data_IF_996469496955
#
_entry.id   IF_996469496955
#
_cell.length_a   1.000
_cell.length_b   1.000
_cell.length_c   1.000
_cell.angle_alpha   90.00
_cell.angle_beta   90.00
_cell.angle_gamma   90.00
#
_symmetry.space_group_name_H-M   'P 1'
#
loop_
_entity.id
_entity.type
_entity.pdbx_description
1 polymer ?
#
# COMPACT_ATOMS: atom_id res chain seq x y z
N UNK A 1 -22.40 -72.18 20.20
CA UNK A 1 -21.21 -72.44 20.91
C UNK A 1 -20.32 -71.63 20.54
N UNK A 2 -20.10 -71.24 21.70
CA UNK A 2 -18.81 -69.98 21.98
C UNK A 2 -17.36 -70.37 21.98
N UNK A 3 -16.44 -69.88 21.68
CA UNK A 3 -15.14 -70.73 21.43
C UNK A 3 -14.26 -69.11 21.91
N UNK A 4 -13.74 -68.80 23.20
CA UNK A 4 -13.34 -68.26 24.12
C UNK A 4 -11.74 -68.36 24.06
N UNK A 5 -11.27 -67.28 23.33
CA UNK A 5 -9.26 -67.36 23.05
C UNK A 5 -8.96 -66.00 23.90
N UNK A 6 -8.13 -66.71 25.05
CA UNK A 6 -7.08 -66.34 25.72
C UNK A 6 -6.27 -65.60 25.06
N UNK A 7 -5.80 -64.24 25.02
CA UNK A 7 -4.74 -63.71 24.45
C UNK A 7 -3.77 -63.28 25.50
N UNK A 8 -2.69 -64.41 25.43
CA UNK A 8 -1.30 -64.03 26.45
C UNK A 8 -0.65 -62.40 25.98
N UNK A 9 -0.42 -61.61 26.99
CA UNK A 9 0.38 -60.91 26.76
C UNK A 9 2.09 -60.75 26.80
N UNK A 10 3.17 -60.71 25.81
CA UNK A 10 4.09 -60.58 25.73
C UNK A 10 4.43 -58.96 25.92
N UNK A 11 5.19 -58.94 26.99
CA UNK A 11 5.75 -57.70 27.32
C UNK A 11 6.95 -57.65 25.58
N UNK A 12 6.66 -56.77 25.15
CA UNK A 12 7.99 -56.13 24.41
C UNK A 12 8.35 -54.51 24.91
N UNK A 13 9.70 -54.88 24.95
CA UNK A 13 10.24 -53.66 25.95
C UNK A 13 10.65 -52.85 24.46
N UNK A 14 10.42 -51.62 24.53
CA UNK A 14 10.71 -51.22 23.28
C UNK A 14 11.40 -50.22 23.82
N UNK A 15 12.79 -50.43 23.97
CA UNK A 15 14.00 -49.18 24.18
C UNK A 15 13.60 -48.25 22.91
N UNK A 16 12.97 -47.20 23.39
CA UNK A 16 12.92 -46.30 22.62
C UNK A 16 14.52 -45.45 22.21
N UNK A 17 15.25 -45.49 21.05
CA UNK A 17 16.13 -44.55 20.71
C UNK A 17 15.69 -43.29 20.60
N UNK A 18 15.46 -42.20 21.68
CA UNK A 18 15.56 -41.46 21.19
C UNK A 18 16.59 -40.44 20.16
N UNK A 19 16.08 -40.44 18.75
CA UNK A 19 17.28 -39.94 18.26
C UNK A 19 16.87 -38.30 18.11
N UNK A 20 18.05 -37.30 19.12
CA UNK A 20 17.73 -35.83 18.88
C UNK A 20 17.71 -35.72 17.64
N UNK A 21 16.97 -35.13 16.94
CA UNK A 21 16.85 -33.89 16.08
C UNK A 21 16.72 -33.10 16.85
N UNK A 22 17.74 -32.36 17.33
CA UNK A 22 18.28 -30.98 17.85
C UNK A 22 18.01 -30.01 16.59
N UNK A 23 16.63 -29.66 16.43
CA UNK A 23 16.31 -28.23 15.73
C UNK A 23 16.70 -27.36 17.51
N UNK A 24 18.02 -26.65 17.36
CA UNK A 24 18.18 -25.57 18.16
C UNK A 24 16.95 -24.77 18.52
N UNK A 25 15.84 -25.03 18.64
CA UNK A 25 14.77 -24.56 19.72
C UNK A 25 15.33 -23.08 20.37
N UNK A 26 15.26 -21.69 20.03
CA UNK A 26 16.53 -20.55 20.57
C UNK A 26 14.80 -20.86 21.91
N UNK A 27 15.75 -20.44 22.61
CA UNK A 27 15.13 -20.12 23.99
C UNK A 27 13.99 -19.12 23.58
N UNK A 28 13.26 -18.54 24.56
CA UNK A 28 12.34 -17.50 24.95
C UNK A 28 13.14 -16.14 24.71
N UNK A 29 14.44 -16.57 25.11
CA UNK A 29 14.96 -15.19 25.44
C UNK A 29 15.91 -15.11 24.14
N UNK A 30 16.07 -16.40 23.58
CA UNK A 30 17.05 -15.68 22.32
C UNK A 30 16.18 -15.36 21.25
N UNK A 31 15.59 -16.18 21.47
CA UNK A 31 14.26 -15.21 20.47
C UNK A 31 13.51 -13.77 20.05
N UNK A 32 13.53 -13.44 21.64
CA UNK A 32 13.40 -11.94 22.38
C UNK A 32 14.41 -11.01 21.86
N UNK A 33 15.59 -11.77 22.13
CA UNK A 33 16.53 -10.69 21.45
C UNK A 33 17.41 -10.92 20.06
N UNK A 34 17.11 -11.79 19.39
CA UNK A 34 17.01 -11.72 18.12
C UNK A 34 15.90 -10.88 17.47
N UNK A 35 14.40 -10.85 17.57
CA UNK A 35 13.59 -10.05 17.61
C UNK A 35 13.85 -8.70 17.85
N UNK A 36 14.49 -8.22 18.90
CA UNK A 36 14.92 -6.94 19.20
C UNK A 36 15.78 -6.00 18.59
N UNK A 37 17.03 -7.28 17.70
CA UNK A 37 17.80 -6.44 16.89
C UNK A 37 17.41 -6.28 15.19
N UNK A 38 16.72 -7.17 14.94
CA UNK A 38 15.85 -7.24 14.24
C UNK A 38 15.15 -6.02 13.97
N UNK A 39 14.66 -5.56 14.63
CA UNK A 39 13.70 -4.22 14.97
C UNK A 39 14.39 -3.46 15.36
N UNK A 40 15.59 -2.96 15.50
CA UNK A 40 16.29 -2.17 15.74
C UNK A 40 17.23 -1.72 14.37
N UNK A 41 17.50 -3.09 13.47
CA UNK A 41 18.34 -2.75 12.45
C UNK A 41 17.13 -2.22 11.24
N UNK A 42 15.91 -2.37 11.77
CA UNK A 42 15.05 -1.74 10.52
C UNK A 42 14.78 -0.59 11.17
N UNK A 43 14.96 0.07 12.22
CA UNK A 43 15.01 1.50 12.94
C UNK A 43 13.42 1.72 13.32
N UNK A 44 12.64 0.99 13.45
CA UNK A 44 11.62 0.20 14.10
C UNK A 44 11.39 0.80 15.73
N UNK A 45 12.34 0.61 16.36
CA UNK A 45 12.87 0.71 17.92
C UNK A 45 14.14 2.14 18.53
N UNK A 46 13.04 3.12 17.66
CA UNK A 46 13.74 4.13 18.80
C UNK A 46 13.26 5.11 19.18
N UNK A 47 13.89 5.13 20.58
CA UNK A 47 13.40 6.05 21.29
C UNK A 47 11.91 5.89 22.10
N UNK A 48 11.61 4.40 22.43
CA UNK A 48 10.52 3.97 22.55
C UNK A 48 9.31 3.22 21.63
N UNK A 49 10.11 2.42 21.10
CA UNK A 49 9.58 1.17 20.27
C UNK A 49 8.77 0.15 20.77
N UNK A 50 8.65 -0.88 20.14
CA UNK A 50 8.00 -1.65 20.40
C UNK A 50 8.65 -2.61 21.39
N UNK A 51 7.82 -3.06 22.91
CA UNK A 51 8.20 -4.07 23.43
C UNK A 51 7.85 -5.57 23.05
N UNK A 52 9.19 -6.51 22.93
CA UNK A 52 9.13 -7.69 22.81
C UNK A 52 8.40 -8.74 23.78
N UNK A 53 7.80 -9.42 24.31
CA UNK A 53 7.42 -10.68 25.03
C UNK A 53 7.43 -11.75 24.73
N UNK A 54 8.13 -12.50 24.97
CA UNK A 54 7.79 -13.91 24.29
C UNK A 54 7.79 -15.15 25.48
N UNK A 55 6.63 -15.80 25.03
CA UNK A 55 6.35 -17.24 26.55
C UNK A 55 5.86 -18.27 25.33
N UNK A 56 6.73 -19.45 25.52
CA UNK A 56 6.14 -20.35 24.66
C UNK A 56 6.12 -20.34 22.98
N UNK A 57 6.87 -19.36 22.74
CA UNK A 57 6.93 -19.67 21.26
C UNK A 57 5.95 -18.44 20.24
N UNK A 58 5.32 -17.87 21.63
CA UNK A 58 4.25 -16.65 21.14
C UNK A 58 4.72 -15.66 21.53
N UNK A 59 4.98 -14.25 20.25
CA UNK A 59 5.42 -13.30 20.46
C UNK A 59 4.39 -12.10 20.56
N UNK A 60 4.50 -11.49 21.84
CA UNK A 60 4.01 -10.19 22.44
C UNK A 60 4.09 -9.15 22.18
N UNK A 61 4.13 -8.26 20.80
CA UNK A 61 4.13 -6.91 20.08
C UNK A 61 3.32 -6.21 20.93
N UNK A 62 4.06 -5.23 22.11
CA UNK A 62 3.19 -3.99 22.74
C UNK A 62 3.60 -2.56 22.37
N UNK A 63 3.14 -1.58 22.84
CA UNK A 63 3.70 -0.32 22.40
C UNK A 63 3.69 0.61 21.17
N UNK A 64 4.16 1.64 21.27
CA UNK A 64 3.59 2.49 20.09
C UNK A 64 4.70 2.34 19.11
N UNK A 65 3.98 2.42 17.93
CA UNK A 65 4.67 2.57 16.53
C UNK A 65 4.69 3.96 15.52
N UNK A 66 5.27 4.44 14.81
CA UNK A 66 5.28 5.68 14.00
C UNK A 66 4.48 5.83 12.70
N UNK A 67 4.36 4.65 12.14
CA UNK A 67 3.45 4.23 11.24
C UNK A 67 2.64 2.66 11.08
N UNK A 68 1.87 2.65 9.86
CA UNK A 68 1.48 0.72 9.67
C UNK A 68 2.98 0.62 9.09
N UNK A 69 3.29 1.19 8.17
CA UNK A 69 4.61 0.14 7.59
C UNK A 69 5.11 -0.33 8.54
N UNK A 70 5.99 0.49 10.08
CA UNK A 70 6.38 -0.16 11.37
C UNK A 70 5.82 -1.17 11.76
N UNK A 71 4.08 -0.82 11.84
CA UNK A 71 3.44 -2.27 12.50
C UNK A 71 3.76 -3.23 11.79
N UNK A 72 3.29 -3.56 10.50
CA UNK A 72 3.54 -4.82 9.29
C UNK A 72 4.54 -4.97 9.71
N UNK A 73 5.76 -4.11 9.45
CA UNK A 73 7.37 -4.61 9.31
C UNK A 73 7.44 -5.28 10.69
N UNK A 74 6.81 -4.67 11.98
CA UNK A 74 7.72 -5.31 13.33
C UNK A 74 6.93 -7.20 13.31
N UNK A 75 5.73 -6.96 12.90
CA UNK A 75 5.20 -8.31 12.90
C UNK A 75 5.66 -9.01 11.56
N UNK A 76 6.27 -9.12 10.93
CA UNK A 76 6.60 -9.92 9.72
C UNK A 76 7.85 -9.98 10.29
N UNK A 77 8.64 -9.06 11.20
CA UNK A 77 10.10 -9.33 11.70
C UNK A 77 10.42 -10.29 12.89
N UNK A 78 9.39 -10.19 13.61
CA UNK A 78 9.43 -11.48 14.86
C UNK A 78 8.62 -12.98 14.44
N UNK A 79 8.15 -13.12 13.14
CA UNK A 79 7.25 -13.88 12.40
C UNK A 79 8.86 -14.55 11.95
N UNK A 80 9.71 -14.06 10.96
CA UNK A 80 10.55 -14.67 10.62
C UNK A 80 12.11 -14.80 11.74
N UNK A 81 11.47 -15.54 12.98
CA UNK A 81 12.86 -15.68 13.61
C UNK A 81 12.64 -17.31 14.24
N UNK A 82 13.05 -18.08 13.89
CA UNK A 82 13.01 -19.20 14.31
C UNK A 82 12.56 -19.70 16.04
N UNK A 83 11.40 -20.41 16.01
CA UNK A 83 11.22 -20.91 17.48
C UNK A 83 9.39 -19.61 17.43
N UNK A 84 9.19 -18.76 16.93
CA UNK A 84 7.98 -18.15 16.98
C UNK A 84 6.96 -18.95 16.37
N UNK A 85 5.79 -19.51 16.46
CA UNK A 85 4.68 -20.06 16.33
C UNK A 85 4.03 -19.09 15.97
N UNK A 86 3.67 -17.61 16.68
CA UNK A 86 2.61 -16.65 16.46
C UNK A 86 3.17 -15.32 17.12
N UNK A 87 2.32 -14.19 16.15
CA UNK A 87 2.48 -13.06 17.24
C UNK A 87 1.18 -12.19 17.73
N UNK A 88 1.02 -11.96 18.44
CA UNK A 88 -0.13 -11.22 19.08
C UNK A 88 0.38 -9.79 19.07
N UNK A 89 -0.75 -8.64 18.41
CA UNK A 89 -0.56 -7.57 18.05
C UNK A 89 -0.90 -6.79 18.95
N UNK A 90 0.11 -6.21 19.91
CA UNK A 90 -1.03 -5.16 20.60
C UNK A 90 -0.42 -3.54 20.24
N UNK A 91 0.67 -3.51 19.12
CA UNK A 91 0.75 -2.16 18.71
C UNK A 91 -0.15 -1.23 18.19
N UNK A 92 0.53 0.20 18.73
CA UNK A 92 -0.78 1.67 18.64
C UNK A 92 -0.02 1.96 17.18
N UNK A 93 -0.95 2.80 17.12
CA UNK A 93 -0.02 3.88 15.82
C UNK A 93 -0.80 5.23 16.09
N UNK A 94 0.49 6.40 16.46
CA UNK A 94 -0.08 7.32 16.54
C UNK A 94 -0.51 7.95 15.44
N UNK A 95 -1.95 8.91 16.46
CA UNK A 95 -2.31 9.58 15.43
C UNK A 95 -2.21 10.65 14.68
N UNK A 96 -2.56 11.13 13.70
CA UNK A 96 -2.76 12.49 13.03
C UNK A 96 -3.56 13.56 13.58
N UNK A 97 -2.97 14.62 13.78
CA UNK A 97 -3.75 16.07 14.50
C UNK A 97 -5.07 15.89 14.28
N UNK A 98 -5.40 15.80 12.60
CA UNK A 98 -6.90 15.46 11.55
C UNK A 98 -6.85 15.09 10.24
N UNK A 99 -7.94 14.64 9.99
CA UNK A 99 -7.87 13.84 8.69
C UNK A 99 -7.63 14.66 7.51
N UNK A 100 -7.68 16.15 7.88
CA UNK A 100 -7.56 16.74 6.76
C UNK A 100 -6.05 17.09 6.73
N UNK A 101 -5.29 17.23 7.45
CA UNK A 101 -3.30 17.24 7.24
C UNK A 101 -2.91 15.75 7.02
N UNK A 102 -3.73 14.85 7.66
CA UNK A 102 -3.33 13.44 7.45
C UNK A 102 -3.65 13.43 5.51
N UNK A 103 -4.73 14.06 4.71
CA UNK A 103 -5.20 13.92 3.69
C UNK A 103 -4.56 14.31 2.67
N UNK A 104 -3.55 15.78 3.48
CA UNK A 104 -2.94 16.45 2.75
C UNK A 104 -1.39 15.89 2.26
N UNK A 105 -1.04 15.31 3.59
CA UNK A 105 0.14 15.01 3.66
C UNK A 105 -0.26 13.05 2.74
N UNK A 106 -0.97 13.05 2.64
CA UNK A 106 -1.01 11.47 1.98
C UNK A 106 -1.35 12.29 0.12
N UNK A 107 -1.77 12.90 0.05
CA UNK A 107 -2.13 13.33 -1.26
C UNK A 107 -0.44 13.62 -1.72
N UNK A 108 0.24 14.78 -1.00
CA UNK A 108 1.72 15.06 -1.42
C UNK A 108 2.26 13.84 -1.71
N UNK A 109 2.04 12.63 -0.65
CA UNK A 109 3.29 11.66 -1.39
C UNK A 109 2.68 10.96 -2.94
N UNK A 110 1.50 10.80 -3.27
CA UNK A 110 0.79 10.18 -4.22
C UNK A 110 1.98 11.64 -5.19
N UNK A 111 1.60 12.44 -5.36
CA UNK A 111 2.55 13.62 -6.32
C UNK A 111 4.01 13.79 -6.45
N UNK A 112 4.58 13.32 -4.89
CA UNK A 112 5.62 13.35 -5.27
C UNK A 112 6.33 12.03 -5.95
N UNK A 113 5.14 10.58 -6.07
CA UNK A 113 5.75 9.56 -6.48
C UNK A 113 6.63 9.75 -8.11
N UNK A 114 8.11 9.12 -8.00
CA UNK A 114 8.04 9.67 -9.51
C UNK A 114 8.09 9.31 -10.42
N UNK A 115 7.32 7.90 -10.40
CA UNK A 115 6.58 7.42 -11.84
C UNK A 115 4.95 7.82 -11.58
N UNK A 116 4.30 8.78 -10.72
CA UNK A 116 3.37 8.99 -11.00
C UNK A 116 3.06 9.95 -12.28
N UNK A 117 1.89 10.03 -12.81
CA UNK A 117 2.13 10.66 -14.80
C UNK A 117 1.04 11.37 -14.74
N UNK A 118 0.75 12.13 -15.38
CA UNK A 118 -0.37 12.88 -16.46
C UNK A 118 -1.13 11.65 -16.54
N UNK A 119 -1.29 10.95 -16.86
CA UNK A 119 -2.37 9.38 -16.99
C UNK A 119 -2.51 8.55 -15.96
N UNK A 120 -2.26 8.58 -14.95
CA UNK A 120 -2.79 8.13 -13.21
C UNK A 120 -3.40 9.23 -12.96
N UNK A 121 -4.69 8.84 -12.14
CA UNK A 121 -5.34 9.32 -11.08
C UNK A 121 -5.40 8.62 -9.96
N UNK A 122 -5.25 9.15 -8.28
CA UNK A 122 -5.44 8.61 -7.48
C UNK A 122 -5.87 9.60 -6.78
N UNK A 123 -6.83 9.52 -6.35
CA UNK A 123 -7.86 10.07 -5.31
C UNK A 123 -7.93 9.21 -3.56
N UNK A 124 -7.52 10.28 -2.80
CA UNK A 124 -7.52 9.92 -1.61
C UNK A 124 -8.76 10.70 -0.63
N UNK A 125 -9.41 9.77 -0.17
CA UNK A 125 -10.25 9.53 0.91
C UNK A 125 -9.19 9.55 2.50
N UNK A 126 -9.93 10.54 3.48
CA UNK A 126 -9.57 10.06 4.94
C UNK A 126 -10.53 9.80 5.80
N UNK A 127 -10.79 8.79 6.53
CA UNK A 127 -11.80 9.04 7.60
C UNK A 127 -11.26 8.13 9.16
N UNK A 128 -11.35 9.25 10.23
CA UNK A 128 -10.60 8.90 11.40
C UNK A 128 -9.31 7.92 11.14
N UNK A 129 -8.47 8.38 10.42
CA UNK A 129 -6.89 7.73 10.28
C UNK A 129 -7.14 6.76 9.46
N UNK A 130 -8.20 6.32 9.23
CA UNK A 130 -8.29 5.04 7.99
C UNK A 130 -8.10 5.64 6.34
N UNK A 131 -7.30 5.52 5.96
CA UNK A 131 -6.82 6.48 4.17
C UNK A 131 -7.71 5.18 3.49
N UNK A 132 -8.09 5.87 2.38
CA UNK A 132 -8.76 5.03 1.20
C UNK A 132 -8.69 5.68 -0.18
N UNK A 133 -8.01 4.89 -0.73
CA UNK A 133 -7.34 5.05 -2.33
C UNK A 133 -7.87 4.32 -3.37
N UNK A 134 -8.45 5.58 -4.16
CA UNK A 134 -9.37 4.93 -5.61
C UNK A 134 -8.61 5.52 -7.33
N UNK A 135 -8.91 4.56 -7.54
CA UNK A 135 -8.71 5.53 -9.46
C UNK A 135 -7.99 4.35 -9.68
N UNK A 136 -7.37 4.95 -10.83
CA UNK A 136 -6.57 4.15 -12.34
C UNK A 136 -4.75 4.54 -12.77
N UNK A 137 -4.13 3.66 -12.61
CA UNK A 137 -2.50 3.77 -13.13
C UNK A 137 -2.22 2.90 -14.34
N UNK A 138 -1.57 3.57 -15.09
CA UNK A 138 -0.61 2.66 -16.56
C UNK A 138 -0.34 1.50 -15.47
N UNK A 139 0.37 1.29 -14.69
CA UNK A 139 1.07 0.19 -14.17
C UNK A 139 0.29 -0.37 -12.96
N UNK A 140 0.84 -2.11 -12.69
CA UNK A 140 0.14 -2.09 -11.66
C UNK A 140 0.89 -2.42 -10.47
N UNK A 141 2.96 -1.99 -10.72
CA UNK A 141 3.70 -1.53 -9.33
C UNK A 141 3.65 -0.53 -9.08
N UNK A 142 2.75 0.99 -9.86
CA UNK A 142 2.68 2.03 -9.22
C UNK A 142 1.52 1.66 -8.04
N UNK A 143 0.61 0.79 -8.18
CA UNK A 143 -0.46 0.97 -7.03
C UNK A 143 0.33 0.60 -5.75
N UNK A 144 0.90 -0.40 -6.14
CA UNK A 144 1.96 -1.24 -4.68
C UNK A 144 2.86 -0.27 -4.50
N UNK A 145 3.69 0.57 -5.20
CA UNK A 145 4.30 1.24 -4.53
C UNK A 145 3.84 2.63 -3.68
N UNK A 146 2.85 3.25 -4.38
CA UNK A 146 1.99 4.26 -3.63
C UNK A 146 1.60 3.49 -2.06
N UNK A 147 0.97 2.89 -1.77
CA UNK A 147 0.38 2.09 -0.70
C UNK A 147 1.62 1.86 0.05
N UNK A 148 2.76 1.14 -0.25
CA UNK A 148 4.03 1.24 0.62
C UNK A 148 4.51 2.83 0.79
N UNK A 149 4.34 3.85 -0.25
CA UNK A 149 4.93 5.06 0.61
C UNK A 149 4.06 5.60 1.90
N UNK A 150 2.53 5.69 1.67
CA UNK A 150 1.67 6.09 2.26
C UNK A 150 1.50 5.03 3.51
N UNK A 151 1.55 3.89 3.63
CA UNK A 151 1.72 3.36 5.01
C UNK A 151 2.98 3.73 5.58
N UNK A 152 3.90 4.08 5.32
CA UNK A 152 4.89 4.92 5.97
C UNK A 152 4.44 6.56 6.81
N UNK A 153 3.57 7.24 6.32
CA UNK A 153 3.12 8.33 7.11
C UNK A 153 2.75 8.50 8.17
N UNK A 154 2.59 8.85 9.30
CA UNK A 154 2.49 9.19 10.52
C UNK A 154 1.10 9.37 10.05
N UNK A 155 0.23 8.76 11.17
CA UNK A 155 -1.01 8.91 11.27
C UNK A 155 -1.80 8.15 10.80
N UNK A 156 -1.58 7.40 9.52
CA UNK A 156 -2.10 6.40 8.82
C UNK A 156 -2.62 4.98 9.83
N UNK A 157 -3.72 4.84 10.00
CA UNK A 157 -4.17 3.75 11.04
C UNK A 157 -4.37 2.49 10.09
N UNK A 158 -5.15 2.51 8.96
CA UNK A 158 -5.75 1.75 8.22
C UNK A 158 -5.53 1.98 6.62
N UNK A 159 -5.34 1.36 5.75
CA UNK A 159 -5.19 1.94 4.28
C UNK A 159 -5.94 0.50 3.82
N UNK A 160 -6.85 1.29 3.05
CA UNK A 160 -7.44 0.46 1.54
C UNK A 160 -7.30 0.76 0.37
N UNK A 161 -6.42 -0.10 -0.21
CA UNK A 161 -6.06 -0.08 -1.43
C UNK A 161 -7.35 -0.42 -2.81
N UNK A 162 -7.91 0.68 -3.48
CA UNK A 162 -8.97 0.33 -4.49
C UNK A 162 -8.89 0.83 -5.95
N UNK A 163 -7.15 1.30 -5.77
CA UNK A 163 -6.62 1.51 -7.23
C UNK A 163 -6.27 0.61 -8.68
N UNK A 164 -7.03 0.58 -9.21
CA UNK A 164 -7.19 -0.06 -10.75
C UNK A 164 -5.61 -0.15 -11.64
N UNK A 165 -5.57 -1.13 -12.18
CA UNK A 165 -4.28 -0.81 -13.41
C UNK A 165 -5.26 -0.66 -14.82
N UNK A 166 -5.01 0.16 -15.58
CA UNK A 166 -5.33 0.54 -16.93
C UNK A 166 -5.18 -0.31 -17.96
N UNK A 167 -6.03 -1.36 -18.59
CA UNK A 167 -5.63 -2.07 -19.43
C UNK A 167 -4.53 -1.65 -20.28
N UNK A 168 -3.65 -2.52 -20.92
CA UNK A 168 -2.62 -2.36 -21.85
C UNK A 168 -3.35 -2.21 -23.19
N UNK A 169 -3.60 -0.56 -24.08
CA UNK A 169 -4.08 -0.72 -25.29
C UNK A 169 -3.39 0.40 -26.10
N UNK A 170 -2.77 -0.03 -27.02
CA UNK A 170 -2.39 0.49 -28.44
C UNK A 170 -3.12 1.55 -29.02
N UNK A 171 -4.37 1.82 -29.05
CA UNK A 171 -5.30 2.61 -29.74
C UNK A 171 -5.82 3.76 -28.17
N UNK A 172 -5.58 3.42 -27.12
CA UNK A 172 -5.70 4.60 -25.62
C UNK A 172 -4.27 5.14 -25.41
N UNK A 173 -3.35 4.21 -25.91
CA UNK A 173 -2.35 5.02 -25.69
C UNK A 173 -1.62 6.02 -26.66
N UNK A 174 -2.46 6.10 -27.86
CA UNK A 174 -2.37 7.09 -29.09
C UNK A 174 -2.92 7.87 -28.69
N UNK A 175 -4.34 8.07 -28.21
CA UNK A 175 -5.50 9.04 -27.50
C UNK A 175 -4.67 9.65 -26.73
N UNK A 176 -3.89 8.91 -25.16
CA UNK A 176 -3.09 9.90 -24.44
C UNK A 176 -2.07 10.26 -25.29
N UNK A 177 -1.33 10.15 -25.91
CA UNK A 177 0.05 11.06 -26.51
C UNK A 177 -1.03 12.15 -27.29
N UNK A 178 -1.69 11.70 -28.03
CA UNK A 178 -2.30 12.50 -28.85
C UNK A 178 -2.76 13.93 -28.24
N UNK A 179 -3.97 13.63 -27.06
CA UNK A 179 -4.91 14.24 -25.84
C UNK A 179 -3.73 15.55 -25.22
N UNK A 180 -2.81 14.84 -24.83
CA UNK A 180 -1.48 15.29 -23.99
C UNK A 180 -1.08 16.11 -25.11
N UNK A 181 -0.41 16.08 -25.72
CA UNK A 181 0.42 17.25 -26.94
C UNK A 181 -0.70 18.11 -27.38
N UNK A 182 -1.96 17.93 -27.69
CA UNK A 182 -2.94 19.00 -27.76
C UNK A 182 -3.04 19.77 -27.01
N UNK A 183 -3.62 19.07 -25.61
CA UNK A 183 -3.83 20.02 -24.20
C UNK A 183 -2.52 21.12 -23.69
N UNK A 184 -1.41 20.19 -23.82
CA UNK A 184 -0.02 21.44 -23.15
C UNK A 184 0.81 22.23 -24.42
N UNK A 185 0.04 21.94 -25.80
CA UNK A 185 0.88 22.88 -26.55
C UNK A 185 -0.17 23.95 -26.69
N UNK A 186 -1.90 24.04 -26.30
CA UNK A 186 -2.45 25.39 -26.41
C UNK A 186 -2.06 26.32 -25.04
N UNK A 187 -2.82 27.59 -25.65
CA UNK A 187 -2.10 28.54 -25.20
C UNK A 187 -2.58 28.60 -23.56
N UNK A 188 -3.58 28.26 -23.28
CA UNK A 188 -3.90 28.03 -21.82
C UNK A 188 -3.54 27.26 -20.84
N UNK A 189 -2.66 26.45 -21.85
CA UNK A 189 -1.91 25.36 -20.65
C UNK A 189 -0.47 25.19 -20.94
N UNK A 190 -0.22 26.07 -21.64
CA UNK A 190 1.53 25.85 -21.87
C UNK A 190 2.02 26.10 -20.31
N UNK A 191 1.46 27.18 -19.67
CA UNK A 191 1.64 27.53 -18.11
C UNK A 191 2.14 26.31 -17.37
N UNK A 192 1.13 24.99 -17.50
CA UNK A 192 1.29 23.96 -16.89
C UNK A 192 1.98 22.67 -17.54
N UNK A 193 2.93 22.94 -18.63
CA UNK A 193 3.23 21.91 -19.60
C UNK A 193 4.75 21.55 -18.46
N UNK A 194 5.62 22.97 -18.34
CA UNK A 194 6.61 22.75 -17.42
C UNK A 194 6.85 22.19 -16.10
N UNK A 195 5.71 21.81 -15.57
CA UNK A 195 5.87 21.52 -13.88
C UNK A 195 5.80 19.82 -13.98
N UNK A 196 6.67 19.14 -12.90
CA UNK A 196 6.87 18.10 -12.64
C UNK A 196 5.65 17.33 -12.66
N UNK A 197 4.22 17.54 -12.18
CA UNK A 197 3.05 16.99 -12.14
C UNK A 197 2.01 18.47 -12.64
N UNK A 198 1.73 18.22 -13.58
CA UNK A 198 1.00 19.08 -14.61
C UNK A 198 0.06 18.42 -14.05
N UNK A 199 -1.12 19.89 -13.95
CA UNK A 199 -2.66 19.26 -13.17
C UNK A 199 -4.21 19.00 -13.91
N UNK A 200 -3.88 18.92 -14.93
CA UNK A 200 -4.52 17.76 -15.96
C UNK A 200 -4.34 16.58 -16.50
N UNK A 201 -4.94 15.56 -15.54
CA UNK A 201 -4.54 14.07 -16.09
C UNK A 201 -5.83 13.56 -16.96
N UNK A 202 -5.17 12.96 -17.82
CA UNK A 202 -5.51 11.99 -18.51
C UNK A 202 -5.68 10.38 -18.85
N UNK A 203 -7.07 10.53 -18.16
CA UNK A 203 -6.99 8.57 -18.18
C UNK A 203 -8.04 8.45 -19.68
N UNK A 204 -7.33 7.17 -20.19
CA UNK A 204 -7.90 6.59 -21.23
C UNK A 204 -8.11 5.31 -21.05
N UNK A 205 -9.39 4.90 -21.05
CA UNK A 205 -9.78 3.13 -21.01
C UNK A 205 -10.88 2.79 -22.60
N UNK A 206 -10.13 2.25 -23.36
CA UNK A 206 -11.68 1.67 -24.51
C UNK A 206 -11.68 3.29 -25.11
N UNK A 207 -11.02 4.22 -25.57
CA UNK A 207 -11.27 5.32 -26.10
C UNK A 207 -12.55 5.92 -25.39
N UNK A 208 -12.52 5.82 -24.05
CA UNK A 208 -13.47 6.74 -23.08
C UNK A 208 -12.02 7.67 -22.26
N UNK A 209 -12.32 8.41 -22.35
CA UNK A 209 -11.35 9.71 -21.27
C UNK A 209 -12.06 10.70 -20.48
N UNK A 210 -11.34 10.35 -18.98
CA UNK A 210 -12.17 10.73 -18.06
C UNK A 210 -10.42 12.18 -17.73
N UNK A 211 -10.98 13.27 -17.56
CA UNK A 211 -10.70 14.22 -17.56
C UNK A 211 -10.29 14.92 -15.85
N UNK A 212 -9.15 14.69 -15.27
CA UNK A 212 -8.92 14.53 -13.68
C UNK A 212 -8.33 15.78 -13.43
N UNK A 213 -7.98 16.83 -12.40
CA UNK A 213 -7.23 17.18 -11.39
C UNK A 213 -7.93 18.67 -10.99
N UNK A 214 -6.99 19.87 -11.63
CA UNK A 214 -7.47 21.22 -11.38
C UNK A 214 -7.00 22.02 -12.30
N UNK A 215 -7.59 22.88 -12.28
CA UNK A 215 -7.73 23.92 -13.92
C UNK A 215 -7.94 25.59 -12.88
N UNK A 216 -7.20 26.50 -13.62
CA UNK A 216 -7.34 27.93 -12.98
C UNK A 216 -8.81 28.60 -12.91
N UNK A 217 -9.43 27.98 -14.25
CA UNK A 217 -10.61 28.59 -14.20
C UNK A 217 -11.09 27.66 -15.55
N UNK A 218 -12.89 27.92 -15.39
CA UNK A 218 -13.83 27.66 -15.92
C UNK A 218 -13.83 27.50 -17.97
N UNK A 219 -13.41 28.63 -18.35
CA UNK A 219 -12.39 28.16 -19.47
C UNK A 219 -11.47 27.55 -19.58
N UNK A 220 -10.46 27.06 -18.81
CA UNK A 220 -9.88 26.00 -19.02
C UNK A 220 -10.46 24.64 -19.07
N UNK A 221 -11.38 24.67 -18.48
CA UNK A 221 -12.36 23.47 -17.44
C UNK A 221 -13.05 22.65 -19.20
N UNK A 222 -13.15 23.87 -19.45
CA UNK A 222 -14.57 23.96 -20.97
C UNK A 222 -13.56 23.41 -22.16
N UNK A 223 -12.40 24.27 -22.28
CA UNK A 223 -11.11 23.83 -22.99
C UNK A 223 -10.55 23.08 -23.26
N UNK A 224 -10.44 22.47 -22.23
CA UNK A 224 -9.73 20.91 -22.39
C UNK A 224 -10.59 19.78 -22.58
N UNK A 225 -11.74 20.15 -22.38
CA UNK A 225 -13.26 19.19 -22.98
C UNK A 225 -13.15 19.29 -24.08
N UNK A 226 -13.09 20.84 -24.94
CA UNK A 226 -13.36 21.26 -26.23
C UNK A 226 -12.27 19.83 -27.01
N UNK A 227 -11.11 20.32 -26.69
CA UNK A 227 -9.75 19.43 -27.25
C UNK A 227 -10.02 17.74 -27.19
N UNK A 228 -10.30 17.61 -25.99
CA UNK A 228 -10.87 16.04 -25.65
C UNK A 228 -11.58 15.75 -26.75
N UNK A 229 -13.06 15.65 -26.68
CA UNK A 229 -13.62 15.62 -27.93
C UNK A 229 -13.54 16.44 -29.06
N UNK A 230 -12.75 16.33 -29.45
CA UNK A 230 -12.08 16.76 -30.96
C UNK A 230 -11.11 16.10 -31.27
N UNK A 231 -10.50 14.98 -30.10
CA UNK A 231 -9.78 13.83 -30.57
C UNK A 231 -9.91 12.89 -31.19
N UNK A 232 -9.16 12.31 -32.01
CA UNK A 232 -9.09 11.27 -33.50
C UNK A 232 -9.23 10.31 -31.82
N UNK A 233 -10.20 8.93 -32.50
CA UNK A 233 -10.11 8.07 -31.39
C UNK A 233 -11.32 7.94 -30.16
N UNK A 234 -11.38 9.11 -29.50
CA UNK A 234 -12.34 9.79 -28.35
C UNK A 234 -13.55 9.34 -28.68
N UNK A 235 -14.45 8.34 -27.98
CA UNK A 235 -15.71 8.10 -27.90
C UNK A 235 -16.45 8.72 -26.71
N UNK A 236 -16.35 8.86 -25.69
CA UNK A 236 -16.66 9.80 -24.70
C UNK A 236 -16.02 10.08 -24.04
N UNK A 237 -15.75 11.54 -23.54
CA UNK A 237 -15.84 12.53 -22.09
C UNK A 237 -16.10 12.73 -20.96
N UNK A 238 -15.32 12.56 -20.43
CA UNK A 238 -15.90 12.59 -18.68
C UNK A 238 -14.95 13.49 -17.98
N UNK A 239 -15.40 15.11 -18.16
CA UNK A 239 -14.55 15.87 -17.59
C UNK A 239 -14.82 16.23 -16.17
N UNK A 240 -13.86 15.69 -15.27
CA UNK A 240 -14.06 15.97 -13.58
C UNK A 240 -13.01 16.88 -13.44
N UNK A 241 -12.69 17.52 -14.06
CA UNK A 241 -11.68 19.17 -13.79
C UNK A 241 -12.49 19.53 -12.61
N UNK A 242 -11.61 20.30 -11.81
CA UNK A 242 -12.26 21.31 -10.80
C UNK A 242 -11.54 22.28 -10.86
N UNK A 243 -12.24 22.88 -10.73
CA UNK A 243 -11.70 24.79 -10.89
C UNK A 243 -11.26 25.44 -9.42
N UNK A 244 -9.94 25.34 -9.19
CA UNK A 244 -9.58 25.72 -8.10
C UNK A 244 -8.65 27.17 -8.08
N UNK A 245 -8.99 27.87 -6.96
CA UNK A 245 -8.90 29.51 -7.26
C UNK A 245 -6.86 29.34 -7.12
#
# INVERSE_FOLDING_TARGET
MKIQKTVCFLGILWLGIAGLAGADVLTDDAARVAIETKLDKAHIINGGGPRVDVEEGVVTLSGDVKSLWAKRKAIELAMDVDGVDSVEDRLEIAFAESDKELGEAVAKVVLRYPFFTIYDDVNVGVDDGNVFLTGRVTMPFKSDEIESRISRVIGVQRLTNEVETLPTNIGDDRIRASLSYRIYSDTLFQRYAFRVNPPVHIIVERGNVALTGAVSSEVERRKAEIIARSTFGVFKVENRLTVGD
#
